data_IF_987131956492
#
_entry.id   IF_987131956492
#
_cell.length_a   1.000
_cell.length_b   1.000
_cell.length_c   1.000
_cell.angle_alpha   90.00
_cell.angle_beta   90.00
_cell.angle_gamma   90.00
#
_symmetry.space_group_name_H-M   'P 1'
#
loop_
_entity.id
_entity.type
_entity.pdbx_description
1 polymer ?
#
# COMPACT_ATOMS: atom_id res chain seq x y z
N UNK A 1 -12.33 46.69 28.30
CA UNK A 1 -12.55 45.55 27.44
C UNK A 1 -12.36 45.78 26.31
N UNK A 2 -12.23 46.65 25.73
CA UNK A 2 -12.43 46.88 23.58
C UNK A 2 -10.94 46.12 23.66
N UNK A 3 -10.09 46.22 24.18
CA UNK A 3 -8.44 46.42 24.14
C UNK A 3 -8.14 44.11 24.23
N UNK A 4 -9.13 43.67 24.68
CA UNK A 4 -9.17 42.07 24.94
C UNK A 4 -9.65 41.48 23.88
N UNK A 5 -10.74 42.52 23.10
CA UNK A 5 -11.37 41.70 22.07
C UNK A 5 -10.68 41.71 20.80
N UNK A 6 -10.07 43.07 20.43
CA UNK A 6 -9.25 43.12 19.60
C UNK A 6 -7.43 42.41 19.64
N UNK A 7 -6.92 42.08 20.95
CA UNK A 7 -5.99 40.64 20.80
C UNK A 7 -6.83 39.25 20.50
N UNK A 8 -7.79 39.37 20.88
CA UNK A 8 -8.60 37.63 20.76
C UNK A 8 -9.06 37.54 19.19
N UNK A 9 -9.63 38.96 18.44
CA UNK A 9 -9.63 39.16 17.36
C UNK A 9 -8.07 38.59 16.23
N UNK A 10 -6.91 38.85 16.59
CA UNK A 10 -5.76 39.02 16.49
C UNK A 10 -5.69 38.21 16.01
N UNK A 11 -5.31 37.08 17.36
CA UNK A 11 -5.27 35.68 17.28
C UNK A 11 -5.44 35.06 16.73
N UNK A 12 -7.41 35.04 16.50
CA UNK A 12 -8.02 34.53 15.74
C UNK A 12 -7.78 34.48 13.84
N UNK A 13 -7.54 35.85 13.80
CA UNK A 13 -6.65 36.09 12.20
C UNK A 13 -5.61 35.45 11.98
N UNK A 14 -4.64 35.39 13.14
CA UNK A 14 -3.26 34.28 13.13
C UNK A 14 -3.26 33.28 13.31
N UNK A 15 -4.62 33.13 13.93
CA UNK A 15 -4.81 30.93 13.68
C UNK A 15 -4.96 30.68 12.44
N UNK A 16 -6.47 31.25 11.58
CA UNK A 16 -6.72 31.01 10.39
C UNK A 16 -5.99 31.25 9.01
N UNK A 17 -4.99 31.95 9.04
CA UNK A 17 -3.90 32.08 8.01
C UNK A 17 -3.29 30.40 7.72
N UNK A 18 -3.01 30.33 8.79
CA UNK A 18 -2.03 28.89 8.27
C UNK A 18 -2.93 27.37 7.78
N UNK A 19 -4.27 27.48 8.45
CA UNK A 19 -5.01 26.68 8.09
C UNK A 19 -5.11 26.02 6.88
N UNK A 20 -5.34 26.56 5.73
CA UNK A 20 -5.37 26.37 4.10
C UNK A 20 -3.75 25.75 3.89
N UNK A 21 -2.79 26.00 4.41
CA UNK A 21 -1.64 25.94 3.91
C UNK A 21 -1.18 24.58 4.88
N UNK A 22 -1.64 24.15 6.10
CA UNK A 22 -2.03 22.92 6.93
C UNK A 22 -2.29 22.14 6.17
N UNK A 23 -3.06 22.09 5.42
CA UNK A 23 -4.33 21.23 4.92
C UNK A 23 -4.04 20.77 3.61
N UNK A 24 -3.30 22.12 2.63
CA UNK A 24 -2.60 21.27 1.37
C UNK A 24 -1.28 20.79 1.44
N UNK A 25 -1.01 20.97 2.72
CA UNK A 25 0.57 20.05 3.55
C UNK A 25 0.15 18.92 3.41
N UNK A 26 -0.60 18.58 4.36
CA UNK A 26 -1.15 17.15 4.52
C UNK A 26 -1.62 16.58 3.44
N UNK A 27 -2.71 16.99 2.69
CA UNK A 27 -2.78 16.63 1.39
C UNK A 27 -1.65 16.17 0.32
N UNK A 28 -0.93 17.30 0.47
CA UNK A 28 0.33 16.38 -0.26
C UNK A 28 1.26 15.12 0.26
N UNK A 29 1.10 14.79 1.57
CA UNK A 29 1.80 14.06 2.12
C UNK A 29 1.01 13.07 1.96
N UNK A 30 0.03 13.10 2.43
CA UNK A 30 -1.19 11.68 1.76
C UNK A 30 -0.72 11.23 0.62
N UNK A 31 -1.01 11.90 -0.39
CA UNK A 31 -0.76 11.47 -1.82
C UNK A 31 0.20 11.26 -2.20
N UNK A 32 1.48 11.19 -1.51
CA UNK A 32 2.89 10.62 -1.41
C UNK A 32 3.09 9.24 -1.28
N UNK A 33 2.52 9.12 0.43
CA UNK A 33 2.09 7.98 1.27
C UNK A 33 1.41 6.76 0.34
N UNK A 34 0.19 7.40 -0.55
CA UNK A 34 -0.53 6.82 -1.27
C UNK A 34 0.16 5.97 -2.65
N UNK A 35 1.34 6.87 -3.23
CA UNK A 35 1.85 6.70 -4.30
C UNK A 35 3.22 5.66 -3.60
N UNK A 36 3.71 5.81 -2.57
CA UNK A 36 4.90 5.17 -2.06
C UNK A 36 4.31 3.90 -1.84
N UNK A 37 2.91 3.61 -1.15
CA UNK A 37 2.33 2.23 -0.82
C UNK A 37 1.81 1.70 -1.80
N UNK A 38 1.21 2.46 -3.09
CA UNK A 38 1.47 1.96 -4.41
C UNK A 38 2.24 0.77 -5.20
N UNK A 39 3.52 1.51 -4.97
CA UNK A 39 4.63 1.39 -5.50
C UNK A 39 5.20 -0.07 -4.77
N UNK A 40 4.98 0.24 -3.31
CA UNK A 40 5.67 -1.04 -2.65
C UNK A 40 4.69 -2.09 -2.81
N UNK A 41 3.43 -2.18 -3.14
CA UNK A 41 2.44 -3.40 -3.77
C UNK A 41 3.10 -3.76 -4.93
N UNK A 42 3.38 -2.81 -5.80
CA UNK A 42 3.58 -3.47 -7.26
C UNK A 42 4.86 -4.12 -7.43
N UNK A 43 5.76 -3.36 -6.22
CA UNK A 43 7.21 -4.51 -6.04
C UNK A 43 6.72 -6.11 -5.11
N UNK A 44 5.88 -5.86 -4.32
CA UNK A 44 5.37 -6.98 -4.12
C UNK A 44 4.75 -7.94 -4.66
N UNK A 45 4.18 -7.68 -5.76
CA UNK A 45 3.35 -8.51 -7.02
C UNK A 45 4.55 -9.42 -7.69
N UNK A 46 5.25 -8.39 -8.15
CA UNK A 46 6.75 -8.38 -9.21
C UNK A 46 7.50 -9.40 -8.54
N UNK A 47 7.88 -9.40 -7.31
CA UNK A 47 8.47 -10.16 -6.55
C UNK A 47 8.08 -11.92 -6.24
N UNK A 48 6.50 -11.18 -5.77
CA UNK A 48 5.73 -12.73 -5.47
C UNK A 48 5.75 -13.44 -6.89
N UNK A 49 5.66 -13.06 -7.96
CA UNK A 49 5.80 -13.84 -9.04
C UNK A 49 6.94 -14.39 -9.51
N UNK A 50 8.40 -13.82 -9.25
CA UNK A 50 9.61 -14.03 -9.44
C UNK A 50 9.72 -15.23 -8.38
N UNK A 51 9.42 -15.59 -7.15
CA UNK A 51 9.21 -16.61 -6.47
C UNK A 51 8.78 -17.36 -6.82
N UNK A 52 7.48 -17.24 -7.16
CA UNK A 52 6.65 -18.69 -8.20
C UNK A 52 7.54 -19.14 -8.97
N UNK A 53 8.27 -18.38 -10.15
CA UNK A 53 9.21 -18.95 -11.36
C UNK A 53 10.17 -19.82 -10.56
N UNK A 54 10.86 -18.89 -9.94
CA UNK A 54 12.25 -19.91 -9.11
C UNK A 54 12.09 -21.10 -8.12
N UNK A 55 10.66 -21.33 -7.58
CA UNK A 55 10.00 -22.09 -6.91
C UNK A 55 9.71 -23.12 -8.03
N UNK A 56 8.93 -23.09 -9.28
CA UNK A 56 8.82 -23.79 -10.58
C UNK A 56 10.28 -24.55 -11.40
N UNK A 57 10.91 -23.80 -11.49
CA UNK A 57 12.68 -24.08 -11.78
C UNK A 57 13.11 -24.89 -11.15
N UNK A 58 13.00 -24.55 -9.55
CA UNK A 58 13.53 -25.50 -8.24
C UNK A 58 13.18 -26.91 -8.39
N UNK A 59 11.69 -27.27 -8.93
CA UNK A 59 11.05 -28.27 -9.11
C UNK A 59 11.19 -29.66 -9.96
N UNK A 60 11.67 -28.49 -11.42
CA UNK A 60 12.07 -29.37 -12.52
C UNK A 60 13.69 -29.43 -12.68
N UNK A 61 14.61 -28.32 -11.85
CA UNK A 61 15.99 -29.03 -12.19
C UNK A 61 16.64 -29.13 -10.58
N UNK A 62 17.20 -30.34 -10.44
CA UNK A 62 17.94 -30.84 -9.25
C UNK A 62 19.18 -30.13 -8.89
N UNK A 63 19.72 -28.90 -9.86
CA UNK A 63 20.92 -28.42 -9.58
C UNK A 63 20.31 -26.92 -9.48
N UNK A 64 19.30 -26.71 -9.12
CA UNK A 64 18.73 -25.07 -8.69
C UNK A 64 19.56 -24.86 -7.18
N UNK A 65 20.16 -23.60 -7.28
CA UNK A 65 20.51 -23.26 -6.16
C UNK A 65 19.78 -22.66 -4.85
N UNK A 66 19.34 -23.22 -3.90
CA UNK A 66 18.27 -22.86 -2.89
C UNK A 66 18.52 -21.14 -2.29
N UNK A 67 19.73 -20.64 -2.67
CA UNK A 67 19.93 -19.14 -2.17
C UNK A 67 19.57 -17.96 -2.94
N UNK A 68 19.10 -18.23 -4.37
CA UNK A 68 17.96 -17.36 -5.68
C UNK A 68 17.23 -17.02 -4.40
N UNK A 69 16.13 -18.24 -4.51
CA UNK A 69 14.85 -18.81 -3.91
C UNK A 69 14.73 -17.71 -2.45
N UNK A 70 16.13 -18.34 -1.65
CA UNK A 70 16.08 -17.32 -0.33
C UNK A 70 16.26 -16.10 -0.35
N UNK A 71 16.80 -15.26 -0.99
CA UNK A 71 17.36 -13.84 -1.22
C UNK A 71 16.37 -13.10 -1.68
N UNK A 72 15.50 -14.01 -2.15
CA UNK A 72 13.82 -13.38 -2.77
C UNK A 72 12.82 -13.21 -1.81
N UNK A 73 13.02 -14.84 -1.06
CA UNK A 73 12.19 -15.02 0.03
C UNK A 73 12.26 -13.17 1.17
N UNK A 74 13.17 -12.89 1.21
CA UNK A 74 14.24 -12.08 2.46
C UNK A 74 13.12 -10.52 1.44
N UNK A 75 13.50 -10.38 0.54
CA UNK A 75 13.43 -9.37 -0.11
C UNK A 75 11.75 -9.21 0.03
N UNK A 76 10.78 -10.39 -0.17
CA UNK A 76 9.73 -10.60 -0.09
C UNK A 76 9.23 -9.51 1.29
N UNK A 77 9.99 -10.71 2.21
CA UNK A 77 9.29 -10.17 4.01
C UNK A 77 9.82 -8.53 4.05
N UNK A 78 11.13 -8.05 3.78
CA UNK A 78 11.20 -6.92 3.83
C UNK A 78 10.50 -5.95 3.33
N UNK A 79 9.53 -6.48 2.01
CA UNK A 79 8.54 -5.45 1.19
C UNK A 79 7.24 -5.74 1.91
N UNK A 80 7.06 -6.39 2.81
CA UNK A 80 5.77 -6.30 3.46
C UNK A 80 6.31 -5.72 4.73
N UNK A 81 7.23 -6.09 5.64
CA UNK A 81 7.47 -5.24 6.90
C UNK A 81 7.63 -3.54 6.74
N UNK A 82 7.70 -2.98 5.22
CA UNK A 82 7.46 -1.75 5.06
C UNK A 82 6.37 -1.57 4.64
N UNK A 83 5.49 -2.17 4.16
CA UNK A 83 4.04 -2.00 3.96
C UNK A 83 3.31 -2.12 5.25
N UNK A 84 3.69 -2.73 6.45
CA UNK A 84 2.83 -2.75 7.83
C UNK A 84 3.23 -1.53 8.47
N UNK A 85 4.01 -1.17 7.96
CA UNK A 85 5.27 0.06 9.40
C UNK A 85 4.67 1.10 8.62
N UNK A 86 3.88 1.33 7.30
CA UNK A 86 2.90 2.71 6.73
C UNK A 86 1.73 2.58 7.24
N UNK A 87 1.57 2.31 8.62
CA UNK A 87 0.10 2.02 9.20
C UNK A 87 -1.06 2.88 8.70
N UNK A 88 -1.38 2.09 7.56
CA UNK A 88 -2.85 2.82 7.21
C UNK A 88 -3.45 1.92 6.91
N UNK A 89 -4.46 2.34 8.04
CA UNK A 89 -5.63 1.44 8.39
C UNK A 89 -6.25 1.12 6.98
N UNK A 90 -6.31 1.60 6.03
CA UNK A 90 -7.26 1.41 4.82
C UNK A 90 -6.56 -0.17 4.06
N UNK A 91 -5.59 -0.02 4.49
CA UNK A 91 -4.70 -1.19 3.64
C UNK A 91 -4.50 -2.48 4.48
N UNK A 92 -4.61 -2.11 6.04
CA UNK A 92 -4.15 -3.10 7.03
C UNK A 92 -4.61 -4.65 6.96
N UNK A 93 -6.05 -4.78 6.81
CA UNK A 93 -6.75 -5.86 6.45
C UNK A 93 -5.99 -6.60 5.31
N UNK A 94 -6.24 -6.12 4.19
CA UNK A 94 -5.32 -7.22 2.92
C UNK A 94 -3.78 -6.94 2.77
N UNK A 95 -2.98 -6.27 3.64
CA UNK A 95 -1.57 -6.45 3.70
C UNK A 95 -1.65 -7.79 4.75
N UNK A 96 -2.28 -7.71 5.75
CA UNK A 96 -2.26 -9.02 7.27
C UNK A 96 -2.76 -9.98 6.11
N UNK A 97 -3.73 -10.02 5.27
CA UNK A 97 -4.20 -11.36 4.75
C UNK A 97 -2.66 -11.64 3.69
N UNK A 98 -2.53 -10.69 2.95
CA UNK A 98 -0.75 -11.45 2.20
C UNK A 98 0.10 -11.94 3.31
N UNK A 99 -0.07 -11.74 4.46
CA UNK A 99 1.28 -11.83 5.55
C UNK A 99 0.38 -13.20 5.82
N UNK A 100 -0.82 -13.49 6.25
CA UNK A 100 -0.94 -14.88 6.44
C UNK A 100 -0.82 -15.92 5.55
N UNK A 101 -1.44 -15.85 4.33
CA UNK A 101 -1.55 -16.32 2.68
C UNK A 101 0.71 -16.63 2.64
N UNK A 102 1.52 -15.64 3.13
CA UNK A 102 2.74 -15.71 2.58
C UNK A 102 3.16 -16.86 4.27
N UNK A 103 3.07 -16.58 5.43
CA UNK A 103 3.04 -17.71 6.44
C UNK A 103 2.84 -19.18 5.69
N UNK A 104 1.74 -19.14 5.32
CA UNK A 104 1.04 -20.38 5.21
C UNK A 104 1.90 -21.18 3.98
N UNK A 105 2.85 -20.38 3.05
CA UNK A 105 3.26 -20.60 1.96
C UNK A 105 4.70 -21.70 2.57
N UNK A 106 4.74 -21.30 3.29
CA UNK A 106 6.54 -21.92 4.24
C UNK A 106 5.64 -23.43 4.66
N UNK A 107 4.72 -23.93 5.16
CA UNK A 107 4.06 -24.84 5.66
C UNK A 107 3.46 -25.59 4.40
N UNK A 108 3.59 -25.31 3.40
CA UNK A 108 2.55 -25.96 1.83
C UNK A 108 3.78 -26.86 1.34
N UNK A 109 3.56 -28.21 1.61
CA UNK A 109 4.05 -29.31 1.09
C UNK A 109 3.97 -29.55 -0.56
N UNK A 110 2.72 -29.23 -0.69
CA UNK A 110 1.86 -29.57 -1.76
C UNK A 110 1.78 -28.65 -2.92
N UNK A 111 2.15 -29.03 -4.44
CA UNK A 111 2.77 -28.10 -5.80
C UNK A 111 1.41 -27.05 -5.89
N UNK A 112 0.22 -28.06 -5.89
CA UNK A 112 -1.21 -27.33 -5.39
C UNK A 112 -1.30 -26.16 -4.39
N UNK A 113 -1.04 -26.67 -3.27
CA UNK A 113 -1.39 -25.47 -2.56
C UNK A 113 -0.50 -24.44 -2.28
N UNK A 114 0.94 -24.92 -2.85
CA UNK A 114 1.96 -23.77 -3.06
C UNK A 114 1.31 -22.68 -4.41
N UNK A 115 0.80 -23.18 -5.45
CA UNK A 115 0.12 -22.76 -6.57
C UNK A 115 -0.85 -21.04 -6.11
N UNK A 116 -1.96 -22.48 -5.29
CA UNK A 116 -2.92 -21.56 -4.92
C UNK A 116 -2.82 -20.53 -3.87
N UNK A 117 -1.78 -20.28 -2.53
CA UNK A 117 -1.62 -19.29 -2.10
C UNK A 117 -0.49 -18.21 -2.98
N UNK A 118 -0.05 -18.12 -3.36
CA UNK A 118 0.62 -17.67 -4.64
C UNK A 118 -0.29 -16.87 -5.44
N UNK A 119 -1.16 -17.77 -5.96
CA UNK A 119 -2.75 -16.54 -6.29
C UNK A 119 -3.28 -16.14 -5.61
N UNK A 120 -3.13 -16.24 -4.61
CA UNK A 120 -4.01 -15.52 -3.45
C UNK A 120 -3.00 -14.33 -3.32
N UNK A 121 -1.80 -14.28 -2.95
CA UNK A 121 -1.31 -13.28 -2.58
C UNK A 121 -1.44 -11.92 -3.86
N UNK A 122 -1.33 -12.71 -4.82
CA UNK A 122 -1.30 -11.79 -6.54
C UNK A 122 -2.57 -11.23 -6.43
N UNK A 123 -3.38 -11.62 -5.97
CA UNK A 123 -4.92 -11.22 -6.44
C UNK A 123 -5.13 -10.37 -4.84
N UNK A 124 -4.79 -10.59 -3.98
CA UNK A 124 -4.50 -9.69 -3.03
C UNK A 124 -4.12 -8.23 -3.23
N UNK A 125 -2.54 -8.32 -3.55
CA UNK A 125 -1.63 -7.50 -4.11
C UNK A 125 -2.62 -5.98 -5.20
N UNK A 126 -2.74 -7.18 -6.29
CA UNK A 126 -3.82 -6.56 -7.48
C UNK A 126 -4.93 -5.15 -7.04
N UNK A 127 -5.74 -6.31 -6.05
CA UNK A 127 -7.10 -5.55 -5.62
C UNK A 127 -7.05 -4.22 -4.37
N UNK A 128 -5.12 -4.46 -3.66
CA UNK A 128 -4.64 -3.70 -2.98
C UNK A 128 -4.63 -2.35 -3.92
N UNK A 129 -3.85 -2.48 -4.66
CA UNK A 129 -3.30 -1.49 -5.84
C UNK A 129 -4.40 -0.86 -6.60
N UNK A 130 -5.48 -1.40 -7.18
CA UNK A 130 -7.07 -0.97 -8.08
C UNK A 130 -7.64 -0.04 -6.89
N UNK A 131 -7.67 -0.52 -5.62
CA UNK A 131 -8.30 0.22 -5.02
C UNK A 131 -7.79 1.79 -4.53
N UNK A 132 -6.35 1.70 -4.78
CA UNK A 132 -6.12 2.91 -4.64
C UNK A 132 -6.25 3.91 -5.82
N UNK A 133 -6.17 3.23 -6.83
CA UNK A 133 -6.37 4.23 -8.36
C UNK A 133 -7.73 5.15 -8.29
N UNK A 134 -8.80 4.38 -7.78
CA UNK A 134 -10.33 4.60 -8.28
C UNK A 134 -10.69 5.81 -7.08
N UNK A 135 -9.72 6.11 -6.22
CA UNK A 135 -10.03 7.12 -5.17
C UNK A 135 -8.99 8.19 -5.44
N UNK A 136 -8.22 8.02 -6.53
CA UNK A 136 -7.50 9.30 -7.06
C UNK A 136 -7.95 9.73 -7.77
N UNK A 137 -9.05 9.28 -8.66
CA UNK A 137 -10.10 9.48 -10.03
C UNK A 137 -11.11 10.03 -9.08
N UNK A 138 -11.63 9.98 -7.78
CA UNK A 138 -13.14 10.56 -7.26
C UNK A 138 -12.69 11.53 -6.70
N UNK A 139 -11.39 12.04 -5.92
CA UNK A 139 -10.87 13.39 -5.80
C UNK A 139 -10.65 14.13 -6.92
N UNK A 140 -10.31 13.75 -7.99
CA UNK A 140 -10.46 14.80 -9.44
C UNK A 140 -11.70 15.49 -9.71
N UNK A 141 -12.87 14.82 -9.77
CA UNK A 141 -14.14 14.51 -10.01
C UNK A 141 -15.12 15.21 -9.08
N UNK A 142 -15.16 16.26 -8.42
CA UNK A 142 -16.23 17.19 -7.91
C UNK A 142 -16.16 18.52 -8.35
N UNK A 143 -15.89 18.69 -9.45
CA UNK A 143 -16.94 19.98 -9.72
C UNK A 143 -17.03 19.78 -11.07
N UNK A 144 -18.18 18.85 -11.36
CA UNK A 144 -18.80 18.83 -12.65
C UNK A 144 -20.27 18.78 -12.45
N UNK A 145 -20.88 20.19 -12.51
CA UNK A 145 -22.21 20.41 -12.54
C UNK A 145 -23.25 19.48 -11.99
N UNK A 146 -24.09 20.74 -11.15
CA UNK A 146 -25.54 20.99 -11.57
C UNK A 146 -25.53 21.83 -10.59
N UNK A 147 -26.66 22.87 -10.63
CA UNK A 147 -27.91 23.22 -12.43
C UNK A 147 -28.01 24.65 -12.78
N UNK A 148 -28.62 24.56 -13.53
CA UNK A 148 -29.61 25.69 -14.17
C UNK A 148 -30.73 25.18 -14.95
N UNK A 149 -31.79 25.01 -14.40
CA UNK A 149 -33.07 24.87 -15.18
C UNK A 149 -33.93 26.18 -14.48
#
# INVERSE_FOLDING_TARGET
MLSIYLVLLVLFVLALIPIPSIVSSHRRADNQQQIEHTQLLQSLNHMTRRHWRMQAQKLSDPLFSPAELDGTKEQIEEIMVLLQAQNNYRYCAKVEQIVLHWQALAHCQNLSQLRHYHQQILQLTQLATSDSFKQNTQKGTVFALTPNK
#
